data_IF_340998125140
#
_entry.id   IF_340998125140
#
_cell.length_a   1.000
_cell.length_b   1.000
_cell.length_c   1.000
_cell.angle_alpha   90.00
_cell.angle_beta   90.00
_cell.angle_gamma   90.00
#
_symmetry.space_group_name_H-M   'P 1'
#
loop_
_entity.id
_entity.type
_entity.pdbx_description
1 polymer ?
#
# COMPACT_ATOMS: atom_id res chain seq x y z
N UNK A 1 5.90 -10.04 -34.16
CA UNK A 1 7.19 -10.64 -33.62
C UNK A 1 6.93 -11.86 -32.98
N UNK A 2 7.87 -12.81 -33.66
CA UNK A 2 7.79 -14.24 -33.20
C UNK A 2 7.80 -15.05 -32.27
N UNK A 3 8.97 -13.77 -31.36
CA UNK A 3 9.77 -14.25 -29.74
C UNK A 3 9.84 -13.29 -28.82
N UNK A 4 9.19 -13.14 -28.11
CA UNK A 4 9.78 -12.25 -26.66
C UNK A 4 10.71 -12.73 -26.08
N UNK A 5 11.83 -12.39 -25.55
CA UNK A 5 12.68 -12.82 -24.89
C UNK A 5 12.04 -12.71 -23.42
N UNK A 6 11.96 -14.04 -22.58
CA UNK A 6 12.45 -13.99 -21.25
C UNK A 6 13.53 -13.60 -20.23
N UNK A 7 14.50 -13.49 -20.89
CA UNK A 7 15.74 -13.01 -20.37
C UNK A 7 15.94 -11.43 -20.96
N UNK A 8 15.67 -10.64 -19.21
CA UNK A 8 16.60 -9.07 -19.32
C UNK A 8 17.71 -8.93 -20.67
N UNK A 9 17.49 -7.84 -21.04
CA UNK A 9 18.97 -7.69 -22.40
C UNK A 9 20.20 -7.18 -21.15
N UNK A 10 21.00 -8.19 -21.49
CA UNK A 10 22.16 -7.87 -20.71
C UNK A 10 22.67 -7.97 -19.13
N UNK A 11 21.35 -8.63 -18.17
CA UNK A 11 21.19 -8.76 -17.24
C UNK A 11 20.99 -10.26 -16.75
N UNK A 12 21.05 -10.46 -15.31
CA UNK A 12 20.77 -12.11 -15.00
C UNK A 12 19.54 -11.96 -14.91
N UNK A 13 18.77 -13.33 -15.23
CA UNK A 13 17.32 -13.76 -14.56
C UNK A 13 17.47 -13.65 -13.35
N UNK A 14 16.08 -13.13 -12.55
CA UNK A 14 15.26 -13.26 -11.64
C UNK A 14 14.94 -13.75 -11.41
N UNK A 15 13.72 -14.06 -10.09
CA UNK A 15 12.66 -14.95 -9.86
C UNK A 15 11.33 -14.10 -10.72
N UNK A 16 11.25 -12.51 -10.49
CA UNK A 16 10.33 -12.16 -10.65
C UNK A 16 10.38 -12.22 -12.06
N UNK A 17 11.06 -12.06 -13.41
CA UNK A 17 11.23 -12.66 -14.78
C UNK A 17 10.53 -14.04 -15.09
N UNK A 18 10.70 -14.78 -14.00
CA UNK A 18 10.30 -16.36 -14.44
C UNK A 18 8.52 -15.63 -13.97
N UNK A 19 8.09 -15.81 -12.73
CA UNK A 19 6.77 -15.03 -12.27
C UNK A 19 5.73 -14.23 -13.47
N UNK A 20 6.73 -13.77 -14.29
CA UNK A 20 5.93 -13.32 -15.30
C UNK A 20 5.52 -14.39 -16.77
N UNK A 21 6.48 -15.57 -16.84
CA UNK A 21 6.00 -16.27 -17.76
C UNK A 21 5.07 -16.98 -17.27
N UNK A 22 4.74 -17.68 -15.71
CA UNK A 22 4.01 -17.73 -15.02
C UNK A 22 2.52 -16.91 -14.84
N UNK A 23 2.42 -16.22 -15.94
CA UNK A 23 1.32 -15.82 -16.27
C UNK A 23 -0.33 -16.71 -15.58
N UNK A 24 -0.08 -15.89 -13.93
CA UNK A 24 -1.85 -16.60 -13.80
C UNK A 24 -2.42 -15.93 -14.39
N UNK A 25 -3.71 -17.10 -14.55
CA UNK A 25 -5.59 -16.45 -14.92
C UNK A 25 -5.54 -15.53 -13.66
N UNK A 26 -5.13 -14.75 -13.46
CA UNK A 26 -5.43 -13.70 -12.53
C UNK A 26 -6.65 -13.13 -13.17
N UNK A 27 -7.82 -13.20 -12.88
CA UNK A 27 -9.01 -12.19 -13.81
C UNK A 27 -8.63 -11.08 -13.92
N UNK A 28 -7.76 -10.82 -15.42
CA UNK A 28 -7.77 -9.76 -15.80
C UNK A 28 -9.19 -8.66 -15.42
N UNK A 29 -9.28 -7.46 -15.11
CA UNK A 29 -10.20 -6.69 -14.85
C UNK A 29 -11.01 -6.60 -16.05
N UNK A 30 -12.52 -6.56 -15.79
CA UNK A 30 -13.47 -7.19 -16.81
C UNK A 30 -13.78 -5.50 -16.92
N UNK A 31 -13.17 -4.52 -16.64
CA UNK A 31 -13.49 -3.00 -16.43
C UNK A 31 -12.13 -2.33 -16.67
N UNK A 32 -11.99 -1.22 -17.33
CA UNK A 32 -10.60 -0.17 -17.03
C UNK A 32 -10.78 0.46 -15.26
N UNK A 33 -9.54 0.48 -14.84
CA UNK A 33 -9.26 1.15 -13.39
C UNK A 33 -8.17 2.59 -13.47
N UNK A 34 -9.01 2.94 -13.08
CA UNK A 34 -7.72 4.14 -12.81
C UNK A 34 -6.78 4.35 -12.43
N UNK A 35 -5.70 4.66 -13.36
CA UNK A 35 -4.22 4.54 -12.65
C UNK A 35 -3.54 5.37 -11.01
N UNK A 36 -4.80 6.35 -11.13
CA UNK A 36 -4.08 7.15 -10.14
C UNK A 36 -5.08 6.56 -8.45
N UNK A 37 -6.54 6.39 -9.01
CA UNK A 37 -7.03 5.97 -7.85
C UNK A 37 -6.00 4.13 -7.17
N UNK A 38 -5.44 3.56 -8.78
CA UNK A 38 -4.85 2.28 -8.06
C UNK A 38 -3.48 2.20 -7.63
N UNK A 39 -2.54 3.89 -7.85
CA UNK A 39 -1.92 3.84 -7.54
C UNK A 39 -1.85 4.65 -5.74
N UNK A 40 -3.27 5.03 -5.09
CA UNK A 40 -3.59 5.12 -4.07
C UNK A 40 -3.83 4.05 -2.86
N UNK A 41 -4.87 2.81 -3.69
CA UNK A 41 -4.66 1.89 -3.42
C UNK A 41 -3.38 1.19 -2.76
N UNK A 42 -2.72 1.25 -3.89
CA UNK A 42 -1.08 0.60 -3.68
C UNK A 42 -0.41 1.28 -2.73
N UNK A 43 -0.28 2.59 -2.50
CA UNK A 43 0.04 3.65 -1.43
C UNK A 43 -0.19 2.81 -0.18
N UNK A 44 -1.58 2.53 0.44
CA UNK A 44 -1.96 2.45 1.69
C UNK A 44 -1.64 0.91 1.79
N UNK A 45 -1.31 0.26 0.88
CA UNK A 45 -1.29 -1.43 0.54
C UNK A 45 0.29 -1.54 0.55
N UNK A 46 1.73 -0.73 0.95
CA UNK A 46 2.22 -0.78 0.35
C UNK A 46 3.59 -1.98 0.83
N UNK A 47 3.60 -2.06 2.38
CA UNK A 47 4.01 -3.05 2.67
C UNK A 47 3.75 -5.01 2.16
N UNK A 48 2.29 -4.93 1.80
CA UNK A 48 2.26 -5.84 1.38
C UNK A 48 2.84 -6.28 0.16
N UNK A 49 3.08 -5.13 -0.73
CA UNK A 49 3.79 -5.20 -1.74
C UNK A 49 5.38 -5.31 -2.36
N UNK A 50 5.81 -5.02 -0.49
CA UNK A 50 7.63 -5.04 -0.19
C UNK A 50 8.17 -3.70 -1.06
N UNK A 51 7.01 -2.74 -1.49
CA UNK A 51 7.80 -1.36 -2.05
C UNK A 51 7.66 -0.26 -0.78
N UNK A 52 8.79 0.53 -1.15
CA UNK A 52 8.55 1.89 -0.33
C UNK A 52 8.08 3.00 -1.12
N UNK A 53 7.67 4.13 -0.44
CA UNK A 53 7.36 5.80 -1.18
C UNK A 53 8.35 5.86 -2.24
N UNK A 54 9.20 5.58 -1.97
CA UNK A 54 10.38 6.16 -3.44
C UNK A 54 9.98 5.11 -4.21
N UNK A 55 10.13 3.96 -4.49
CA UNK A 55 9.66 2.80 -5.37
C UNK A 55 8.10 3.60 -6.10
N UNK A 56 6.89 3.91 -5.16
CA UNK A 56 5.90 4.41 -5.48
C UNK A 56 5.88 6.08 -6.14
N UNK A 57 7.04 6.79 -5.67
CA UNK A 57 7.17 8.05 -6.52
C UNK A 57 7.62 7.87 -7.66
N UNK A 58 8.41 7.06 -8.24
CA UNK A 58 8.67 6.33 -9.14
C UNK A 58 8.07 5.87 -10.34
N UNK A 59 7.19 4.97 -9.83
CA UNK A 59 6.05 4.32 -10.36
C UNK A 59 4.30 5.11 -10.62
N UNK A 60 4.79 6.90 -9.89
CA UNK A 60 3.97 7.94 -10.33
C UNK A 60 4.08 8.88 -11.43
N UNK A 61 6.00 8.80 -11.34
CA UNK A 61 6.33 9.31 -12.38
C UNK A 61 6.35 8.22 -13.70
N UNK A 62 6.44 6.78 -13.33
CA UNK A 62 6.28 6.35 -14.97
C UNK A 62 4.63 6.02 -15.45
N UNK A 63 3.52 6.21 -14.54
CA UNK A 63 2.70 6.25 -15.02
C UNK A 63 2.04 8.01 -15.45
N UNK A 64 2.59 9.17 -14.93
CA UNK A 64 2.44 9.73 -15.86
C UNK A 64 2.57 10.05 -17.42
N UNK A 65 3.20 9.12 -17.68
CA UNK A 65 3.69 9.14 -19.24
C UNK A 65 2.83 7.91 -20.19
N UNK A 66 1.88 7.51 -19.10
CA UNK A 66 0.58 6.60 -20.13
C UNK A 66 -0.58 7.77 -20.16
N UNK A 67 -1.07 7.80 -21.26
CA UNK A 67 -1.99 9.11 -21.87
C UNK A 67 -3.35 9.03 -21.30
N UNK A 68 -3.81 7.90 -21.28
CA UNK A 68 -4.97 7.72 -20.42
C UNK A 68 -4.57 7.61 -18.91
N UNK A 69 -5.88 7.67 -18.60
CA UNK A 69 -6.32 7.77 -17.16
C UNK A 69 -6.43 6.23 -16.86
N UNK A 70 -7.20 5.72 -17.90
CA UNK A 70 -7.54 3.82 -17.57
C UNK A 70 -6.60 3.20 -17.87
N UNK A 71 -6.69 2.41 -17.29
CA UNK A 71 -5.70 0.95 -17.38
C UNK A 71 -6.42 -0.04 -17.94
N UNK A 72 -6.10 -0.75 -18.56
CA UNK A 72 -7.12 -1.56 -19.53
C UNK A 72 -7.44 -1.45 -20.86
N UNK A 73 -8.74 -2.21 -21.46
CA UNK A 73 -9.44 -1.59 -22.47
C UNK A 73 -9.00 -1.99 -23.84
N UNK A 74 -8.31 -3.10 -23.87
CA UNK A 74 -7.58 -3.93 -25.38
C UNK A 74 -6.15 -2.44 -25.71
N UNK A 75 -6.14 -1.43 -25.42
CA UNK A 75 -4.65 -0.52 -25.33
C UNK A 75 -3.45 -1.30 -24.84
N UNK A 76 -2.62 -1.08 -25.42
CA UNK A 76 -1.10 -1.56 -25.40
C UNK A 76 -0.80 -0.53 -24.30
N UNK A 77 -0.69 -1.40 -22.88
CA UNK A 77 0.13 -0.35 -21.47
C UNK A 77 1.36 -0.36 -21.53
N UNK A 78 2.28 -0.12 -22.67
CA UNK A 78 3.74 0.37 -22.42
C UNK A 78 3.89 1.31 -22.57
N UNK A 79 4.50 2.28 -21.42
CA UNK A 79 5.48 3.26 -21.86
C UNK A 79 6.87 3.16 -21.87
N UNK A 80 7.17 4.02 -22.94
CA UNK A 80 8.87 3.87 -23.29
C UNK A 80 9.40 5.68 -23.35
N UNK A 81 9.44 6.30 -22.24
CA UNK A 81 10.06 7.04 -22.08
C UNK A 81 11.78 7.00 -21.73
N UNK A 82 12.94 8.30 -22.10
CA UNK A 82 14.02 8.20 -21.98
C UNK A 82 14.48 8.11 -20.58
N UNK A 83 15.43 7.65 -20.01
CA UNK A 83 15.68 7.37 -18.39
C UNK A 83 15.80 9.40 -18.09
N UNK A 84 16.60 10.05 -19.16
CA UNK A 84 16.67 11.78 -18.91
C UNK A 84 15.13 11.88 -18.68
N UNK A 85 14.06 11.47 -19.58
CA UNK A 85 12.54 12.40 -19.20
C UNK A 85 11.40 11.72 -17.88
N UNK A 86 12.10 10.47 -17.64
CA UNK A 86 11.82 9.78 -16.23
C UNK A 86 12.31 10.72 -15.48
N UNK A 87 13.67 11.22 -14.96
CA UNK A 87 14.27 11.85 -13.99
C UNK A 87 13.76 13.42 -13.70
N UNK A 88 13.35 13.83 -15.33
CA UNK A 88 12.92 15.20 -15.08
C UNK A 88 11.71 15.61 -14.42
N UNK A 89 10.45 14.24 -14.85
CA UNK A 89 9.58 14.32 -14.22
C UNK A 89 9.50 13.36 -12.59
N UNK A 90 10.77 13.11 -12.27
CA UNK A 90 11.00 12.66 -10.97
C UNK A 90 11.84 13.95 -10.42
N UNK A 91 11.59 15.59 -10.35
CA UNK A 91 11.84 16.20 -9.88
C UNK A 91 14.13 16.05 -10.10
N UNK A 92 14.37 15.53 -11.35
CA UNK A 92 15.85 15.96 -11.31
C UNK A 92 16.76 14.38 -10.35
N UNK A 93 15.53 13.71 -9.97
CA UNK A 93 15.72 12.34 -9.42
C UNK A 93 17.24 12.02 -10.09
N UNK A 94 18.20 11.76 -9.33
CA UNK A 94 19.57 11.02 -10.04
C UNK A 94 19.41 9.73 -10.99
N UNK A 95 19.97 9.54 -12.19
CA UNK A 95 19.34 8.04 -12.86
C UNK A 95 19.82 6.77 -12.35
N UNK A 96 20.97 6.87 -11.07
CA UNK A 96 21.48 5.76 -10.77
C UNK A 96 19.97 5.15 -9.66
N UNK A 97 19.70 6.06 -8.78
CA UNK A 97 18.14 6.00 -7.79
C UNK A 97 17.35 5.32 -8.45
N UNK A 98 16.84 6.29 -9.72
CA UNK A 98 15.51 5.96 -10.36
C UNK A 98 15.53 4.56 -10.61
N UNK A 99 17.01 3.96 -11.53
CA UNK A 99 17.16 2.71 -12.20
C UNK A 99 16.48 1.88 -11.25
N UNK A 100 17.46 1.97 -9.77
CA UNK A 100 17.31 1.00 -8.73
C UNK A 100 15.62 0.89 -8.60
N UNK A 101 14.97 2.19 -8.15
CA UNK A 101 13.84 2.20 -7.69
C UNK A 101 12.79 1.42 -8.48
N UNK A 102 12.88 1.41 -10.14
CA UNK A 102 12.22 0.90 -11.29
C UNK A 102 12.89 -0.90 -11.00
N UNK A 103 14.02 -1.74 -10.82
CA UNK A 103 14.42 -2.28 -10.78
C UNK A 103 13.54 -3.68 -9.41
N UNK A 104 13.27 -2.85 -8.05
CA UNK A 104 12.37 -3.17 -7.47
C UNK A 104 11.02 -3.41 -7.41
N UNK A 105 10.18 -2.27 -8.60
CA UNK A 105 8.99 -2.33 -8.78
C UNK A 105 9.20 -3.64 -9.80
N UNK A 106 9.50 -3.91 -10.18
CA UNK A 106 9.65 -5.01 -11.64
C UNK A 106 10.14 -6.36 -10.26
N UNK A 107 11.18 -6.53 -9.87
CA UNK A 107 11.19 -7.30 -8.52
C UNK A 107 9.97 -7.58 -7.63
N UNK A 108 9.00 -6.68 -7.17
CA UNK A 108 7.76 -6.80 -7.01
C UNK A 108 6.67 -7.51 -7.95
N UNK A 109 6.97 -7.56 -9.49
CA UNK A 109 5.99 -8.00 -10.12
C UNK A 109 4.84 -6.91 -10.61
N UNK A 110 4.89 -5.97 -10.04
CA UNK A 110 4.13 -4.24 -10.45
C UNK A 110 4.57 -3.93 -12.29
N UNK A 111 5.67 -4.03 -12.08
CA UNK A 111 6.15 -3.69 -13.95
C UNK A 111 6.66 -4.73 -14.45
N UNK A 112 6.64 -4.73 -15.87
CA UNK A 112 7.81 -5.64 -16.64
C UNK A 112 8.50 -4.85 -17.38
N UNK A 113 9.95 -5.41 -18.12
CA UNK A 113 10.48 -4.45 -18.96
C UNK A 113 10.91 -5.42 -20.27
N UNK A 114 9.52 -4.47 -21.09
CA UNK A 114 9.77 -4.89 -22.26
C UNK A 114 11.31 -4.56 -23.29
N UNK A 115 12.55 -5.22 -23.04
CA UNK A 115 13.37 -4.70 -23.57
C UNK A 115 13.72 -4.99 -24.79
N UNK A 116 14.24 -4.19 -25.90
CA UNK A 116 14.30 -3.98 -27.27
C UNK A 116 15.88 -4.80 -27.77
N UNK A 117 16.26 -5.33 -28.51
CA UNK A 117 17.34 -6.25 -29.58
C UNK A 117 18.66 -4.60 -29.19
N UNK A 118 18.49 -3.86 -28.53
CA UNK A 118 19.67 -3.05 -28.81
C UNK A 118 19.37 -2.19 -27.71
N UNK A 119 18.60 -2.77 -26.48
CA UNK A 119 18.57 -2.06 -24.97
C UNK A 119 18.04 -0.52 -25.03
N UNK A 120 17.28 0.09 -26.17
CA UNK A 120 16.31 1.08 -26.43
C UNK A 120 15.17 1.18 -25.97
N UNK A 121 14.88 2.36 -25.79
CA UNK A 121 12.40 1.99 -25.19
C UNK A 121 12.63 2.94 -26.47
N UNK A 122 11.34 2.31 -27.50
CA UNK A 122 11.00 2.72 -28.66
C UNK A 122 10.00 1.79 -29.19
N UNK A 123 9.25 2.35 -30.02
CA UNK A 123 8.34 2.01 -30.74
C UNK A 123 8.31 1.62 -32.10
N UNK A 124 7.87 0.65 -32.49
CA UNK A 124 9.00 -0.12 -34.07
C UNK A 124 7.24 -0.21 -34.96
N UNK A 125 6.89 0.08 -35.84
CA UNK A 125 6.23 -0.26 -36.84
C UNK A 125 6.84 -0.98 -37.96
N UNK A 126 5.80 -2.19 -38.65
CA UNK A 126 6.22 -2.84 -39.40
C UNK A 126 5.26 -3.20 -40.59
N UNK A 127 4.68 -2.26 -41.33
CA UNK A 127 3.19 -2.84 -42.17
C UNK A 127 2.33 -2.47 -40.66
N UNK A 128 1.30 -2.95 -40.44
CA UNK A 128 0.10 -3.39 -39.62
C UNK A 128 0.95 -3.54 -38.29
N UNK A 129 2.13 -4.20 -38.21
CA UNK A 129 2.35 -4.38 -36.64
C UNK A 129 3.24 -3.29 -36.42
N UNK A 130 2.71 -3.14 -34.67
CA UNK A 130 3.20 -2.56 -33.92
C UNK A 130 3.58 -2.80 -33.07
N UNK A 131 5.18 -2.84 -32.37
CA UNK A 131 5.30 -3.35 -30.98
C UNK A 131 5.93 -2.38 -30.75
N UNK A 132 6.12 -1.67 -28.97
CA UNK A 132 6.67 -1.10 -28.26
C UNK A 132 7.77 -1.92 -27.20
N UNK A 133 8.72 -1.39 -27.24
CA UNK A 133 9.60 -1.75 -25.87
C UNK A 133 9.99 -0.79 -25.02
N UNK A 134 9.65 -0.77 -24.11
CA UNK A 134 9.14 -0.06 -22.71
C UNK A 134 9.00 -0.81 -21.43
N UNK A 135 8.65 0.04 -20.65
CA UNK A 135 8.31 -0.67 -19.62
C UNK A 135 6.53 -0.73 -19.45
N UNK A 136 6.22 -2.41 -19.17
CA UNK A 136 4.71 -2.65 -19.04
C UNK A 136 4.26 -2.72 -17.94
N UNK A 137 2.71 -1.95 -18.20
CA UNK A 137 1.91 -1.83 -16.94
C UNK A 137 0.99 -3.03 -16.81
N UNK A 138 0.67 -3.53 -17.69
CA UNK A 138 -0.31 -4.77 -17.22
C UNK A 138 -0.10 -5.66 -15.90
N UNK A 139 1.25 -5.92 -15.78
CA UNK A 139 1.16 -6.45 -14.34
C UNK A 139 0.51 -5.65 -13.14
N UNK A 140 0.51 -4.49 -12.89
CA UNK A 140 -0.09 -3.46 -12.21
C UNK A 140 -2.00 -3.76 -12.65
N UNK A 141 -2.34 -3.63 -13.66
CA UNK A 141 -3.38 -3.25 -13.84
C UNK A 141 -3.87 -5.19 -13.50
N UNK A 142 -3.36 -6.04 -13.95
CA UNK A 142 -3.77 -7.42 -13.53
C UNK A 142 -4.05 -7.94 -11.92
N UNK A 143 -3.10 -7.05 -11.18
CA UNK A 143 -3.22 -7.05 -9.97
C UNK A 143 -3.87 -6.09 -9.10
N UNK A 144 -5.24 -5.10 -10.05
CA UNK A 144 -5.58 -4.25 -9.73
C UNK A 144 -6.62 -4.78 -7.96
N UNK A 145 -7.10 -5.88 -8.41
CA UNK A 145 -8.15 -6.43 -7.02
C UNK A 145 -7.44 -7.11 -6.07
N UNK A 146 -6.28 -7.76 -6.01
CA UNK A 146 -5.35 -8.04 -5.49
C UNK A 146 -4.95 -6.48 -4.04
N UNK A 147 -4.76 -5.08 -5.18
CA UNK A 147 -4.31 -4.66 -4.20
C UNK A 147 -5.57 -3.71 -3.77
N UNK A 148 -6.66 -4.01 -4.30
CA UNK A 148 -8.01 -3.11 -3.92
C UNK A 148 -8.01 -3.82 -2.53
N UNK A 149 -8.19 -4.99 -2.41
CA UNK A 149 -8.37 -6.26 -0.90
C UNK A 149 -7.32 -5.64 -0.03
N UNK A 150 -6.08 -5.78 -0.66
CA UNK A 150 -5.10 -5.43 0.57
C UNK A 150 -5.26 -4.07 1.20
N UNK A 151 -5.66 -2.90 0.20
CA UNK A 151 -5.78 -1.97 0.79
C UNK A 151 -6.94 -1.77 2.10
N UNK A 152 -8.14 -2.53 1.49
CA UNK A 152 -9.19 -3.16 2.52
C UNK A 152 -8.84 -3.82 3.67
N UNK A 153 -7.93 -4.68 3.87
CA UNK A 153 -7.71 -5.12 4.51
C UNK A 153 -6.84 -3.96 6.06
N UNK A 154 -6.23 -3.13 5.04
CA UNK A 154 -5.00 -2.36 5.76
C UNK A 154 -6.18 -1.09 6.86
N UNK A 155 -7.36 -0.67 6.07
CA UNK A 155 -8.38 0.05 6.59
C UNK A 155 -9.22 -0.79 7.55
N UNK A 156 -9.64 -1.14 7.22
CA UNK A 156 -10.52 -2.44 8.37
C UNK A 156 -9.36 -2.85 9.87
N UNK A 157 -7.92 -2.86 9.79
CA UNK A 157 -7.09 -2.68 10.91
C UNK A 157 -6.74 -1.84 11.65
N UNK A 158 -6.72 -0.52 10.67
CA UNK A 158 -7.00 0.50 11.32
C UNK A 158 -8.18 1.27 12.23
N UNK A 159 -9.31 0.95 11.78
CA UNK A 159 -10.62 0.86 12.13
C UNK A 159 -11.08 0.84 13.00
N UNK A 160 -10.70 -0.86 13.40
CA UNK A 160 -10.69 -1.55 14.33
C UNK A 160 -10.05 -1.29 15.52
N UNK A 161 -8.54 -1.07 15.59
CA UNK A 161 -8.08 0.17 16.56
C UNK A 161 -8.61 1.54 16.58
N UNK A 162 -8.85 1.99 16.13
CA UNK A 162 -9.83 3.57 16.44
C UNK A 162 -10.55 3.09 17.40
N UNK A 163 -11.75 2.11 17.07
CA UNK A 163 -13.14 1.83 17.22
C UNK A 163 -12.80 1.12 18.35
N UNK A 164 -11.69 0.45 18.87
CA UNK A 164 -11.41 -0.16 20.58
C UNK A 164 -10.98 0.82 21.44
N UNK A 165 -9.66 1.93 20.40
CA UNK A 165 -9.81 3.04 21.57
C UNK A 165 -10.29 4.01 21.79
N UNK A 166 -11.91 4.51 20.90
CA UNK A 166 -12.70 4.85 21.25
C UNK A 166 -13.64 4.49 22.50
N UNK A 167 -14.05 3.34 22.62
CA UNK A 167 -14.73 2.63 23.49
C UNK A 167 -13.74 2.48 24.68
N UNK A 168 -11.98 2.32 24.96
CA UNK A 168 -11.55 2.51 25.84
C UNK A 168 -11.28 3.82 26.77
N UNK A 169 -11.56 4.70 25.43
CA UNK A 169 -11.55 6.50 26.26
C UNK A 169 -12.70 6.51 26.84
N UNK A 170 -14.31 6.03 26.13
CA UNK A 170 -15.47 6.27 26.72
C UNK A 170 -15.36 5.89 27.98
N UNK A 171 -14.87 4.09 27.98
CA UNK A 171 -15.32 3.68 29.84
C UNK A 171 -14.77 4.37 30.50
N UNK A 172 -12.80 4.46 30.37
CA UNK A 172 -12.52 5.36 31.79
C UNK A 172 -12.78 7.04 31.63
N UNK A 173 -13.63 7.30 30.94
CA UNK A 173 -14.10 8.91 31.51
C UNK A 173 -15.41 8.22 31.94
N UNK A 174 -16.09 7.50 32.00
CA UNK A 174 -16.63 6.54 33.03
C UNK A 174 -16.44 6.69 34.27
N UNK A 175 -15.43 5.56 34.35
CA UNK A 175 -14.82 5.41 35.68
C UNK A 175 -14.10 7.13 36.21
N UNK A 176 -13.80 7.79 35.52
CA UNK A 176 -13.63 8.83 36.27
C UNK A 176 -14.49 9.58 36.74
N UNK A 177 -16.04 9.70 36.36
CA UNK A 177 -16.99 10.09 36.90
C UNK A 177 -17.87 9.34 37.92
N UNK A 178 -18.04 8.16 37.57
CA UNK A 178 -18.01 7.00 38.88
C UNK A 178 -17.29 7.08 39.89
N UNK A 179 -16.09 7.16 39.71
CA UNK A 179 -15.28 7.65 41.21
C UNK A 179 -15.33 9.19 41.79
N UNK A 180 -16.01 9.81 41.37
CA UNK A 180 -16.54 11.18 41.47
C UNK A 180 -17.29 11.20 41.80
N UNK A 181 -18.42 10.91 41.52
CA UNK A 181 -19.94 10.82 42.18
C UNK A 181 -20.05 9.64 43.04
N UNK A 182 -19.00 8.40 43.43
CA UNK A 182 -19.22 7.54 44.42
C UNK A 182 -18.65 7.96 45.62
N UNK A 183 -17.14 8.93 45.63
CA UNK A 183 -16.73 9.19 46.85
C UNK A 183 -18.09 10.73 47.02
N UNK A 184 -18.31 11.29 46.25
CA UNK A 184 -19.23 12.23 47.17
C UNK A 184 -20.77 11.73 47.64
N UNK A 185 -21.27 10.48 47.35
CA UNK A 185 -22.50 9.66 47.76
C UNK A 185 -21.73 8.81 49.02
N UNK A 186 -21.26 8.20 48.94
CA UNK A 186 -20.44 7.47 50.12
C UNK A 186 -18.99 7.08 50.25
N UNK A 187 -17.90 8.37 50.93
CA UNK A 187 -17.03 8.43 50.82
C UNK A 187 -16.20 7.81 51.57
N UNK A 188 -14.58 7.66 50.81
CA UNK A 188 -13.58 6.46 51.56
C UNK A 188 -14.05 5.11 51.40
N UNK A 189 -14.34 4.90 50.27
CA UNK A 189 -14.19 3.82 49.78
C UNK A 189 -13.03 3.61 48.99
N UNK A 190 -11.44 2.34 49.16
CA UNK A 190 -10.82 2.41 48.37
C UNK A 190 -11.49 2.05 47.22
N UNK A 191 -12.30 1.44 46.56
CA UNK A 191 -12.64 1.81 45.21
C UNK A 191 -13.15 2.70 44.28
N UNK A 192 -13.11 4.17 44.78
CA UNK A 192 -12.99 5.02 44.13
C UNK A 192 -11.50 5.48 44.12
N UNK A 193 -10.71 5.33 44.56
CA UNK A 193 -9.03 5.50 44.65
C UNK A 193 -8.68 4.47 43.40
N UNK A 194 -9.38 3.45 43.30
CA UNK A 194 -8.74 2.64 42.25
C UNK A 194 -9.25 2.58 41.33
N UNK A 195 -10.84 3.32 41.14
CA UNK A 195 -11.26 3.74 39.40
C UNK A 195 -11.21 4.95 38.84
N UNK A 196 -10.23 5.81 39.69
CA UNK A 196 -9.81 7.52 39.75
C UNK A 196 -7.87 7.37 38.98
N UNK A 197 -7.33 6.06 39.93
CA UNK A 197 -6.07 5.72 39.50
C UNK A 197 -6.08 5.03 38.02
N UNK A 198 -7.33 4.31 37.75
CA UNK A 198 -6.70 2.94 36.55
C UNK A 198 -7.28 4.07 35.35
N UNK A 199 -8.22 5.06 35.63
CA UNK A 199 -8.70 6.06 34.65
C UNK A 199 -7.09 7.29 34.33
N UNK A 200 -7.02 7.42 35.06
CA UNK A 200 -5.71 8.18 34.89
C UNK A 200 -4.14 7.64 34.27
N UNK A 201 -3.84 6.52 34.64
CA UNK A 201 -2.91 5.71 33.93
C UNK A 201 -3.51 5.00 32.45
N UNK A 202 -4.84 4.64 32.49
CA UNK A 202 -4.93 4.50 31.17
C UNK A 202 -5.34 5.87 30.19
N UNK A 203 -5.45 7.33 30.70
CA UNK A 203 -5.37 8.48 29.91
C UNK A 203 -3.87 8.56 29.82
N UNK A 204 -2.97 8.14 30.39
CA UNK A 204 -1.42 8.34 29.99
C UNK A 204 -0.99 7.38 28.99
N UNK A 205 -1.60 5.95 29.31
CA UNK A 205 -1.11 4.84 27.92
C UNK A 205 -1.90 5.13 27.12
N UNK A 206 -2.86 6.17 26.52
CA UNK A 206 -3.56 6.15 25.34
C UNK A 206 -2.83 7.32 24.73
N UNK A 207 -1.69 8.31 25.42
CA UNK A 207 -0.90 8.93 24.74
C UNK A 207 0.04 8.75 23.67
N UNK A 208 -0.09 7.53 23.76
CA UNK A 208 0.84 6.60 22.59
C UNK A 208 0.28 6.30 22.21
N UNK A 209 0.96 5.40 20.54
CA UNK A 209 0.61 4.68 20.03
C UNK A 209 0.47 3.40 20.41
N UNK A 210 -0.81 2.59 20.45
CA UNK A 210 -0.81 1.73 21.41
C UNK A 210 -1.43 0.39 20.11
N UNK A 211 -0.76 -1.24 20.67
CA UNK A 211 -1.56 -1.80 20.38
C UNK A 211 -3.15 -2.38 20.06
N UNK A 212 -3.80 -3.83 18.90
CA UNK A 212 -4.75 -3.66 19.12
C UNK A 212 -4.57 -4.66 20.39
N UNK A 213 -3.63 -5.52 21.00
CA UNK A 213 -3.41 -6.08 22.20
C UNK A 213 -3.81 -5.73 23.54
N UNK A 214 -2.72 -4.40 23.56
CA UNK A 214 -2.88 -3.26 24.65
C UNK A 214 -4.14 -2.41 24.85
N UNK A 215 -4.49 -2.22 23.57
CA UNK A 215 -5.90 -2.21 24.25
C UNK A 215 -6.83 -2.67 24.36
N UNK A 216 -6.79 -3.97 23.66
CA UNK A 216 -7.93 -5.12 24.73
C UNK A 216 -7.58 -5.45 25.81
N UNK A 217 -6.13 -5.24 26.50
CA UNK A 217 -6.24 -5.34 27.69
C UNK A 217 -6.58 -4.36 28.62
N UNK A 218 -6.22 -3.30 28.47
CA UNK A 218 -7.01 -1.59 28.97
C UNK A 218 -8.49 -1.96 29.15
N UNK A 219 -8.90 -1.92 27.97
CA UNK A 219 -10.51 -2.50 27.67
C UNK A 219 -11.23 -3.55 28.70
N UNK A 220 -10.03 -4.82 29.34
CA UNK A 220 -10.72 -5.72 29.64
C UNK A 220 -10.53 -5.53 31.57
N UNK A 221 -9.28 -5.13 31.71
CA UNK A 221 -9.15 -3.84 32.98
C UNK A 221 -10.31 -2.80 33.42
N UNK A 222 -10.60 -1.91 32.81
CA UNK A 222 -12.02 -1.34 32.54
C UNK A 222 -12.76 -1.92 32.94
N UNK A 223 -13.40 -2.84 32.47
CA UNK A 223 -14.86 -3.80 32.54
C UNK A 223 -15.11 -4.21 33.60
N UNK A 224 -13.51 -5.26 33.92
CA UNK A 224 -13.43 -5.46 35.47
C UNK A 224 -13.59 -4.92 36.74
N UNK A 225 -13.42 -3.81 36.65
CA UNK A 225 -13.17 -2.39 37.53
C UNK A 225 -14.83 -1.77 37.72
N UNK A 226 -15.94 -1.59 36.34
CA UNK A 226 -16.96 -1.59 36.03
C UNK A 226 -18.28 -2.34 36.27
N UNK A 227 -18.07 -3.60 36.46
CA UNK A 227 -18.50 -4.60 37.18
C UNK A 227 -18.71 -5.32 38.70
N UNK A 228 -17.57 -4.49 39.60
CA UNK A 228 -17.72 -4.25 40.74
C UNK A 228 -18.91 -3.57 41.68
#
# INVERSE_FOLDING_TARGET
>A
MEYTPISPFMRPISHAHLRVVERPEASVPGKPVNKWELLRELSKAQAAFGVSERDLTVLQGLLSFFPDDALGGNTEMVVFPSNKAICERLNGMACSTMRRHLARLVEAGLLMRRDSPNGKRYVRKRGEDRVAFGFDLSPLYCRAEEIARAAEAVREAEDRLRRLREVVSLMRRDLTALAEFGEEIQPGLGLWDQLSDTASLTARALRRKLSLEDLSNHRADLEALLDQ
#
